data_IF_972211591375
#
_entry.id   IF_972211591375
#
_cell.length_a   1.000
_cell.length_b   1.000
_cell.length_c   1.000
_cell.angle_alpha   90.00
_cell.angle_beta   90.00
_cell.angle_gamma   90.00
#
_symmetry.space_group_name_H-M   'P 1'
#
loop_
_entity.id
_entity.type
_entity.pdbx_description
1 polymer ?
#
# COMPACT_ATOMS: atom_id res chain seq x y z
N UNK A 1 -19.03 -7.23 2.17
CA UNK A 1 -18.23 -8.51 1.07
C UNK A 1 -19.00 -9.45 0.65
N UNK A 2 -19.13 -9.89 -0.58
CA UNK A 2 -19.84 -10.63 -1.21
C UNK A 2 -19.37 -11.68 -1.54
N UNK A 3 -18.81 -13.52 -1.55
CA UNK A 3 -18.27 -14.49 -2.44
C UNK A 3 -19.18 -14.78 -3.53
N UNK A 4 -19.02 -15.21 -5.05
CA UNK A 4 -19.42 -15.81 -5.75
C UNK A 4 -18.41 -17.18 -6.25
N UNK A 5 -19.14 -18.41 -6.78
CA UNK A 5 -18.53 -19.28 -7.37
C UNK A 5 -18.07 -18.54 -8.51
N UNK A 6 -17.41 -19.61 -9.40
CA UNK A 6 -17.33 -19.36 -10.81
C UNK A 6 -18.10 -19.38 -12.18
N UNK A 7 -19.36 -19.97 -11.45
CA UNK A 7 -20.66 -19.85 -11.84
C UNK A 7 -21.45 -18.55 -11.98
N UNK A 8 -21.04 -17.66 -10.78
CA UNK A 8 -21.94 -16.41 -10.42
C UNK A 8 -22.79 -17.14 -9.69
N UNK A 9 -22.65 -18.04 -8.69
CA UNK A 9 -24.12 -18.57 -7.16
C UNK A 9 -23.58 -17.54 -6.26
N UNK A 10 -23.73 -16.96 -5.91
CA UNK A 10 -23.87 -16.91 -4.25
C UNK A 10 -23.31 -17.94 -3.47
N UNK A 11 -22.07 -17.56 -2.43
CA UNK A 11 -21.80 -18.44 -1.51
C UNK A 11 -22.29 -17.75 -0.38
N UNK A 12 -21.79 -16.59 -0.16
CA UNK A 12 -21.98 -15.96 1.04
C UNK A 12 -22.03 -14.54 1.05
N UNK A 13 -22.15 -14.30 2.13
CA UNK A 13 -22.60 -12.25 2.01
C UNK A 13 -22.44 -12.07 3.66
N UNK A 14 -21.28 -10.95 3.86
CA UNK A 14 -21.09 -10.62 5.26
C UNK A 14 -21.23 -8.81 5.50
N UNK A 15 -21.63 -8.75 5.95
CA UNK A 15 -21.88 -7.09 6.20
C UNK A 15 -20.99 -6.79 7.69
N UNK A 16 -19.95 -6.26 7.69
CA UNK A 16 -19.26 -5.89 9.40
C UNK A 16 -19.61 -4.34 10.05
N UNK A 17 -21.11 -3.93 9.75
CA UNK A 17 -20.35 -2.51 9.44
C UNK A 17 -22.14 -2.11 10.11
N UNK A 18 -22.44 -1.35 11.28
CA UNK A 18 -23.82 -0.59 11.46
C UNK A 18 -24.40 -0.08 10.64
N UNK A 19 -25.45 0.64 10.49
CA UNK A 19 -26.00 1.46 9.95
C UNK A 19 -25.25 3.24 10.02
N UNK A 20 -25.07 3.84 10.97
CA UNK A 20 -23.85 4.57 11.01
C UNK A 20 -22.45 4.86 10.39
N UNK A 21 -22.43 3.77 10.44
CA UNK A 21 -20.67 3.37 9.38
C UNK A 21 -20.88 3.05 8.09
N UNK A 22 -22.16 2.24 7.83
CA UNK A 22 -22.33 2.56 6.30
C UNK A 22 -22.34 3.95 5.49
N UNK A 23 -23.08 4.99 6.41
CA UNK A 23 -23.18 6.08 5.89
C UNK A 23 -22.20 6.51 5.53
N UNK A 24 -20.96 6.50 5.93
CA UNK A 24 -19.62 6.58 5.59
C UNK A 24 -18.72 5.98 5.32
N UNK A 25 -19.50 5.31 3.92
CA UNK A 25 -19.09 4.73 2.81
C UNK A 25 -17.66 4.24 2.90
N UNK A 26 -16.88 2.83 4.16
CA UNK A 26 -15.67 2.53 4.21
C UNK A 26 -15.28 2.26 3.24
N UNK A 27 -13.42 2.60 2.67
CA UNK A 27 -13.02 2.02 2.07
C UNK A 27 -12.51 0.94 2.63
N UNK A 28 -12.17 -0.82 1.65
CA UNK A 28 -11.65 -1.82 1.88
C UNK A 28 -10.60 -1.97 1.63
N UNK A 29 -9.16 -1.86 2.11
CA UNK A 29 -8.29 -2.75 1.76
C UNK A 29 -7.78 -4.34 2.04
N UNK A 30 -7.71 -5.35 0.94
CA UNK A 30 -8.00 -6.73 1.19
C UNK A 30 -6.71 -7.69 0.68
N UNK A 31 -6.25 -8.84 1.52
CA UNK A 31 -5.78 -9.43 0.94
C UNK A 31 -6.05 -10.52 0.97
N UNK A 32 -5.39 -11.67 0.83
CA UNK A 32 -5.64 -12.93 1.10
C UNK A 32 -4.93 -14.27 1.18
N UNK A 33 -4.63 -15.18 2.27
CA UNK A 33 -3.66 -16.02 2.26
C UNK A 33 -4.06 -17.42 3.04
N UNK A 34 -4.23 -18.52 1.91
CA UNK A 34 -4.93 -19.32 2.53
C UNK A 34 -6.67 -19.32 2.38
N UNK A 35 -7.08 -19.67 3.70
CA UNK A 35 -8.48 -19.35 3.84
C UNK A 35 -8.51 -18.25 4.71
N UNK A 36 -7.74 -17.34 4.82
CA UNK A 36 -7.94 -16.10 5.86
C UNK A 36 -7.55 -14.86 4.33
N UNK A 37 -9.26 -14.06 4.48
CA UNK A 37 -8.89 -13.24 4.33
C UNK A 37 -8.79 -11.96 5.14
N UNK A 38 -7.87 -11.26 5.29
CA UNK A 38 -7.17 -9.76 6.00
C UNK A 38 -8.25 -8.65 5.37
N UNK A 39 -8.78 -7.90 6.13
CA UNK A 39 -9.54 -6.49 5.80
C UNK A 39 -9.08 -5.46 6.61
N UNK A 40 -8.61 -4.27 6.24
CA UNK A 40 -8.45 -2.95 7.10
C UNK A 40 -9.23 -2.07 6.13
N UNK A 41 -9.57 -1.10 6.87
CA UNK A 41 -10.61 -0.21 6.64
C UNK A 41 -9.95 1.20 6.68
N UNK A 42 -10.72 2.29 6.01
CA UNK A 42 -10.68 3.83 6.35
C UNK A 42 -11.31 3.97 7.71
N UNK A 43 -12.10 3.10 8.38
CA UNK A 43 -12.91 3.84 9.99
C UNK A 43 -11.95 2.65 10.81
N UNK A 44 -10.74 2.44 10.87
CA UNK A 44 -9.76 1.75 11.26
C UNK A 44 -9.86 0.66 12.46
N UNK A 45 -10.77 0.00 11.51
CA UNK A 45 -11.46 -1.39 12.01
C UNK A 45 -10.25 -2.45 10.94
N UNK A 46 -9.92 -3.25 11.41
CA UNK A 46 -8.70 -4.55 10.51
C UNK A 46 -9.74 -5.95 11.44
N UNK A 47 -9.54 -6.96 11.05
CA UNK A 47 -10.23 -8.20 11.13
C UNK A 47 -9.95 -9.20 9.38
N UNK A 48 -9.86 -10.69 10.11
CA UNK A 48 -9.73 -12.04 9.28
C UNK A 48 -11.29 -12.34 9.23
N UNK A 49 -11.68 -12.93 7.57
CA UNK A 49 -12.77 -13.91 7.77
C UNK A 49 -12.21 -15.09 6.99
N UNK A 50 -12.90 -16.08 7.29
CA UNK A 50 -12.64 -17.03 6.45
C UNK A 50 -13.28 -17.02 5.41
N UNK A 51 -13.26 -17.55 3.81
CA UNK A 51 -12.88 -17.20 2.54
C UNK A 51 -13.91 -18.22 2.59
N UNK A 52 -14.18 -19.33 3.24
CA UNK A 52 -14.84 -20.46 2.43
C UNK A 52 -16.20 -20.04 3.07
N UNK A 53 -16.98 -19.87 4.25
CA UNK A 53 -17.89 -19.62 5.16
C UNK A 53 -18.22 -18.16 5.64
N UNK A 54 -17.29 -17.30 5.25
CA UNK A 54 -17.86 -15.92 5.99
C UNK A 54 -17.51 -15.72 7.03
N UNK A 55 -17.37 -16.32 8.02
CA UNK A 55 -17.23 -16.65 9.24
C UNK A 55 -15.74 -15.29 9.54
N UNK A 56 -16.26 -14.74 10.61
CA UNK A 56 -15.49 -13.91 11.33
C UNK A 56 -14.48 -14.58 12.30
N UNK A 57 -12.81 -14.51 11.83
CA UNK A 57 -12.32 -15.23 12.80
C UNK A 57 -11.85 -14.13 13.57
N UNK A 58 -11.31 -13.39 13.72
CA UNK A 58 -11.12 -12.37 14.68
C UNK A 58 -11.53 -10.81 14.19
N UNK A 59 -11.51 -9.79 14.57
CA UNK A 59 -11.80 -8.34 14.57
C UNK A 59 -11.22 -7.54 15.68
N UNK A 60 -10.40 -6.45 15.60
CA UNK A 60 -9.81 -5.79 15.81
C UNK A 60 -9.97 -3.74 15.88
N UNK A 61 -9.91 -3.04 16.65
CA UNK A 61 -9.54 -1.88 15.75
C UNK A 61 -8.14 -1.16 16.20
N UNK A 62 -8.05 -0.06 15.13
CA UNK A 62 -6.46 0.77 15.39
C UNK A 62 -6.69 2.00 15.50
N UNK A 63 -5.81 2.57 15.64
CA UNK A 63 -6.26 4.33 16.62
C UNK A 63 -6.24 4.92 15.22
N UNK A 64 -5.65 4.75 14.12
CA UNK A 64 -5.89 5.58 12.53
C UNK A 64 -6.61 4.67 11.47
N UNK A 65 -7.26 5.52 10.90
CA UNK A 65 -7.54 5.20 9.36
C UNK A 65 -6.59 4.19 8.90
N UNK A 66 -6.72 3.06 7.69
CA UNK A 66 -5.93 2.80 6.99
C UNK A 66 -6.17 3.10 5.49
N UNK A 67 -5.14 3.56 5.00
CA UNK A 67 -4.90 4.25 3.54
C UNK A 67 -3.92 3.77 2.49
N UNK A 68 -3.42 2.24 2.82
CA UNK A 68 -2.59 1.69 1.54
C UNK A 68 -3.42 -0.14 1.04
N UNK A 69 -2.76 -0.67 0.36
CA UNK A 69 -2.73 -1.85 -0.33
C UNK A 69 -1.90 -2.83 1.00
N UNK A 70 -2.68 -3.54 0.75
CA UNK A 70 -2.64 -5.08 2.33
C UNK A 70 -1.44 -6.14 1.09
N UNK A 71 -0.47 -6.27 2.15
CA UNK A 71 0.11 -7.10 1.47
C UNK A 71 0.28 -8.23 2.71
N UNK A 72 0.83 -9.76 2.23
CA UNK A 72 1.00 -10.59 3.31
C UNK A 72 2.18 -11.73 2.82
N UNK A 73 2.84 -11.90 3.82
CA UNK A 73 3.85 -12.91 3.94
C UNK A 73 4.11 -13.45 4.93
N UNK A 74 3.59 -15.19 4.69
CA UNK A 74 4.52 -15.68 5.74
C UNK A 74 3.66 -15.56 7.09
N UNK A 75 2.22 -15.11 7.01
CA UNK A 75 1.28 -14.85 7.99
C UNK A 75 1.28 -13.46 8.49
N UNK A 76 2.68 -12.94 8.30
CA UNK A 76 2.32 -11.60 8.57
C UNK A 76 2.04 -10.61 7.54
N UNK A 77 0.99 -9.30 7.94
CA UNK A 77 0.41 -8.77 6.95
C UNK A 77 0.65 -7.15 7.45
N UNK A 78 0.95 -6.55 6.29
CA UNK A 78 1.49 -5.34 6.03
C UNK A 78 0.21 -4.48 5.51
N UNK A 79 0.18 -2.91 6.47
CA UNK A 79 -0.68 -2.05 5.71
C UNK A 79 0.00 -0.55 6.81
N UNK A 80 -0.16 0.13 5.83
CA UNK A 80 -0.04 1.60 6.23
C UNK A 80 -1.28 2.15 6.82
N UNK A 81 -1.36 3.49 7.59
CA UNK A 81 -2.38 3.95 8.20
C UNK A 81 -1.80 5.41 7.81
N UNK A 82 -3.42 6.08 8.18
CA UNK A 82 -3.41 7.30 7.94
C UNK A 82 -2.44 8.75 8.51
N UNK A 83 -1.50 8.01 9.25
CA UNK A 83 -0.79 8.91 9.91
C UNK A 83 0.88 8.31 9.40
N UNK A 84 1.08 7.68 8.16
CA UNK A 84 2.52 7.07 8.05
C UNK A 84 2.70 6.01 8.14
N UNK A 85 2.31 5.37 9.46
CA UNK A 85 2.78 4.14 10.14
C UNK A 85 2.94 2.95 8.85
N UNK A 86 3.48 2.37 8.15
CA UNK A 86 3.82 0.69 8.08
C UNK A 86 3.67 0.08 9.86
N UNK A 87 2.11 -0.99 9.17
CA UNK A 87 1.64 -1.72 10.56
C UNK A 87 2.47 -3.28 9.91
N UNK A 88 2.96 -3.52 10.90
CA UNK A 88 2.76 -5.36 10.66
C UNK A 88 2.02 -6.64 11.66
N UNK A 89 1.43 -7.38 11.26
CA UNK A 89 0.16 -7.86 12.18
C UNK A 89 0.36 -9.40 11.69
N UNK A 90 0.13 -10.22 12.81
CA UNK A 90 0.29 -11.63 12.38
C UNK A 90 -1.24 -11.92 12.33
N UNK A 91 -1.79 -12.68 11.20
CA UNK A 91 -2.85 -13.03 10.20
C UNK A 91 -3.94 -13.81 11.15
N UNK A 92 -2.98 -14.73 12.25
CA UNK A 92 -3.34 -15.84 12.80
C UNK A 92 -4.80 -15.06 14.20
N UNK A 93 -4.42 -13.97 14.70
CA UNK A 93 -4.72 -13.47 15.80
C UNK A 93 -4.89 -11.67 15.70
N UNK A 94 -4.16 -11.18 14.45
CA UNK A 94 -3.93 -9.56 14.45
C UNK A 94 -3.62 -8.85 15.61
N UNK A 95 -2.27 -9.56 16.46
CA UNK A 95 -1.56 -9.20 16.90
C UNK A 95 -0.41 -7.90 16.40
N UNK A 96 0.21 -7.07 16.94
CA UNK A 96 1.01 -6.20 16.15
C UNK A 96 2.47 -7.04 16.41
N UNK A 97 2.69 -7.22 15.66
CA UNK A 97 4.42 -7.73 15.44
C UNK A 97 5.64 -6.82 15.85
N UNK A 98 5.17 -5.68 14.70
CA UNK A 98 6.48 -4.34 14.61
C UNK A 98 5.58 -3.17 14.15
N UNK A 99 5.86 -2.57 14.20
CA UNK A 99 5.73 -0.81 13.27
C UNK A 99 6.61 -0.05 12.69
N UNK A 100 6.75 0.48 12.01
CA UNK A 100 7.67 1.64 11.76
C UNK A 100 6.67 3.20 11.16
N UNK A 101 7.11 4.29 12.04
CA UNK A 101 6.76 5.53 11.59
C UNK A 101 7.39 6.16 10.85
N UNK A 102 6.83 6.66 10.03
CA UNK A 102 7.88 7.90 8.67
C UNK A 102 7.03 9.32 9.19
N UNK A 103 7.73 10.49 8.59
CA UNK A 103 7.46 11.36 8.82
C UNK A 103 5.88 11.67 8.45
N UNK A 104 5.26 12.67 9.03
CA UNK A 104 3.49 12.95 8.84
C UNK A 104 3.53 14.41 8.71
N UNK A 105 2.35 14.83 8.20
CA UNK A 105 2.02 16.47 8.07
C UNK A 105 1.01 16.45 8.49
N UNK A 106 0.13 17.55 8.81
CA UNK A 106 -1.25 17.90 9.24
C UNK A 106 -2.10 17.92 7.86
N UNK A 107 -1.45 17.78 6.78
CA UNK A 107 -2.41 17.77 5.36
C UNK A 107 -1.41 16.46 4.55
N UNK A 108 -2.20 15.23 4.57
CA UNK A 108 -1.60 14.04 4.14
C UNK A 108 -2.40 13.99 2.31
N UNK A 109 -1.89 13.54 1.54
CA UNK A 109 -2.43 13.42 0.59
C UNK A 109 -3.11 11.90 0.15
N UNK A 110 -4.59 11.78 -0.11
CA UNK A 110 -5.88 11.06 0.12
C UNK A 110 -5.41 9.74 -0.76
N UNK A 111 -3.87 10.12 -1.84
CA UNK A 111 -4.01 8.44 -2.29
C UNK A 111 -3.62 7.37 -1.67
N UNK A 112 -4.11 6.56 -2.11
CA UNK A 112 -3.93 4.69 -1.62
C UNK A 112 -2.11 4.56 -1.90
N UNK A 113 -2.28 4.32 -0.43
CA UNK A 113 -0.65 4.03 -0.48
C UNK A 113 -0.25 2.71 -1.21
N UNK A 114 1.14 2.60 -1.92
CA UNK A 114 1.89 1.43 -2.13
C UNK A 114 2.61 0.63 -1.21
N UNK A 115 2.89 -0.66 -1.38
CA UNK A 115 3.26 -1.47 -0.73
C UNK A 115 3.73 -2.66 -1.42
N UNK A 116 5.19 -3.12 -1.49
CA UNK A 116 5.80 -4.15 -1.89
C UNK A 116 6.51 -4.26 -1.96
N UNK A 117 6.82 -6.13 -1.87
CA UNK A 117 8.11 -7.22 -0.88
C UNK A 117 8.70 -7.58 -2.24
N UNK A 118 9.92 -7.76 -1.79
CA UNK A 118 10.83 -8.28 -2.61
C UNK A 118 12.15 -8.56 -1.86
N UNK A 119 12.28 -10.29 -1.98
CA UNK A 119 13.71 -10.70 -1.20
C UNK A 119 13.63 -9.90 0.32
N UNK A 120 12.92 -10.28 1.34
CA UNK A 120 12.92 -9.89 2.42
C UNK A 120 12.51 -8.10 3.16
N UNK A 121 12.86 -7.77 1.53
CA UNK A 121 12.61 -6.11 1.78
C UNK A 121 10.80 -5.35 1.53
N UNK A 122 10.60 -4.93 2.42
CA UNK A 122 9.55 -3.90 1.85
C UNK A 122 9.62 -2.82 1.74
N UNK A 123 9.06 -2.24 0.56
CA UNK A 123 8.89 -0.70 0.13
C UNK A 123 7.84 -0.23 0.05
N UNK A 124 7.85 0.84 0.35
CA UNK A 124 6.37 1.51 0.94
C UNK A 124 6.69 3.27 0.72
N UNK A 125 5.73 3.72 -0.02
CA UNK A 125 5.52 5.00 -0.03
C UNK A 125 4.76 5.60 1.47
N UNK A 126 4.75 7.22 1.52
CA UNK A 126 3.96 7.41 2.56
C UNK A 126 3.18 8.80 1.63
N UNK A 127 2.74 9.88 2.83
CA UNK A 127 1.86 10.55 2.40
C UNK A 127 2.03 12.01 1.56
N UNK A 128 4.03 11.70 1.99
CA UNK A 128 5.05 13.11 1.51
C UNK A 128 5.39 12.72 0.44
N UNK A 129 5.55 11.19 -0.22
CA UNK A 129 6.12 10.79 -1.53
C UNK A 129 7.57 10.51 -0.86
N UNK A 130 7.53 9.68 0.12
CA UNK A 130 8.96 9.42 0.73
C UNK A 130 8.52 7.78 0.32
N UNK A 131 9.79 7.35 -0.17
CA UNK A 131 10.06 5.87 -0.13
C UNK A 131 10.68 5.20 0.50
N UNK A 132 10.37 4.10 1.63
CA UNK A 132 11.37 3.60 2.93
C UNK A 132 11.41 2.34 2.57
N UNK A 133 12.45 1.24 2.49
CA UNK A 133 12.36 0.06 2.77
C UNK A 133 12.92 -0.52 3.77
N UNK A 134 12.62 -1.62 4.05
CA UNK A 134 12.53 -2.19 5.32
C UNK A 134 12.79 -3.74 5.67
N UNK A 135 13.07 -4.53 6.33
CA UNK A 135 13.04 -5.15 6.58
C UNK A 135 11.83 -6.07 7.22
N UNK A 136 11.30 -6.82 6.58
CA UNK A 136 10.27 -7.72 6.82
C UNK A 136 10.28 -8.52 8.10
N UNK A 137 11.55 -8.94 8.45
CA UNK A 137 11.21 -9.85 9.72
C UNK A 137 11.43 -9.18 10.88
N UNK A 138 11.77 -8.02 11.75
CA UNK A 138 11.87 -6.93 12.59
C UNK A 138 11.72 -5.40 12.41
N UNK A 139 11.06 -4.84 10.79
CA UNK A 139 10.93 -3.82 10.53
C UNK A 139 11.53 -2.85 10.92
N UNK A 140 12.73 -3.13 10.60
CA UNK A 140 14.06 -2.44 10.83
C UNK A 140 14.64 -1.68 9.95
N UNK A 141 14.49 -0.36 9.34
CA UNK A 141 15.09 0.91 8.35
C UNK A 141 16.11 0.38 7.79
N UNK A 142 16.23 -0.03 6.39
CA UNK A 142 17.33 -0.40 5.08
C UNK A 142 18.07 1.04 5.10
N UNK A 143 16.90 1.82 4.26
CA UNK A 143 17.33 3.07 3.68
C UNK A 143 15.27 3.89 3.43
N UNK A 144 15.87 4.90 3.30
CA UNK A 144 14.92 6.14 3.12
C UNK A 144 15.14 7.12 1.90
N UNK A 145 14.49 7.39 1.07
CA UNK A 145 14.09 8.73 -0.01
C UNK A 145 13.63 9.51 -0.03
N UNK A 146 13.54 10.82 -0.29
CA UNK A 146 12.67 11.70 -0.40
C UNK A 146 12.02 12.16 -2.01
N UNK A 147 11.35 11.88 -2.01
CA UNK A 147 11.09 12.48 -3.77
C UNK A 147 10.22 13.41 -3.67
N UNK A 148 10.12 14.14 -2.60
CA UNK A 148 9.06 15.86 -2.14
C UNK A 148 9.88 17.00 -2.06
N UNK A 149 10.25 18.12 -2.06
CA UNK A 149 11.38 18.84 -2.08
C UNK A 149 10.01 20.38 -1.32
N UNK A 150 8.80 20.38 -1.06
CA UNK A 150 8.18 21.56 -1.31
C UNK A 150 7.45 21.46 0.32
N UNK A 151 7.72 22.35 0.76
CA UNK A 151 6.96 22.88 2.16
C UNK A 151 6.02 23.76 2.14
N UNK A 152 4.85 23.73 0.69
CA UNK A 152 4.01 24.53 0.52
C UNK A 152 2.91 23.56 0.52
N UNK A 153 1.96 23.90 2.00
CA UNK A 153 0.88 22.65 1.70
C UNK A 153 -0.22 22.06 0.57
N UNK A 154 -0.67 23.54 -0.05
CA UNK A 154 -1.39 22.66 -1.38
C UNK A 154 -0.31 22.07 -2.27
N UNK A 155 0.88 22.02 -2.31
CA UNK A 155 1.69 21.01 -2.84
C UNK A 155 1.63 19.70 -2.56
N UNK A 156 1.80 19.27 -1.26
CA UNK A 156 2.00 18.25 -0.38
C UNK A 156 0.19 17.23 -0.62
N UNK A 157 -0.89 18.31 -0.42
CA UNK A 157 -2.03 17.67 -0.63
C UNK A 157 -2.22 17.03 -1.67
N UNK A 158 -1.70 18.00 -3.35
CA UNK A 158 -2.07 17.29 -4.44
C UNK A 158 -1.20 16.57 -4.64
N UNK A 159 0.39 16.44 -4.10
CA UNK A 159 1.38 15.32 -4.61
C UNK A 159 0.90 14.34 -4.47
N UNK A 160 0.96 13.43 -5.88
CA UNK A 160 0.80 11.79 -6.34
C UNK A 160 1.87 11.16 -6.48
N UNK A 161 2.11 10.01 -5.83
CA UNK A 161 3.25 8.97 -6.37
C UNK A 161 2.47 7.70 -6.60
N UNK A 162 3.00 7.14 -8.13
CA UNK A 162 2.30 6.19 -8.74
C UNK A 162 2.26 4.99 -8.02
N UNK A 163 1.55 3.82 -7.75
CA UNK A 163 2.15 2.21 -7.19
C UNK A 163 3.66 1.77 -7.34
N UNK A 164 4.08 1.37 -6.06
CA UNK A 164 5.96 0.93 -6.62
C UNK A 164 5.55 -0.21 -7.22
N UNK A 165 6.58 -0.59 -8.14
CA UNK A 165 7.07 -1.95 -8.65
C UNK A 165 8.56 -2.62 -8.72
N UNK A 166 8.42 -3.88 -8.59
CA UNK A 166 9.93 -3.88 -8.10
C UNK A 166 10.44 -4.82 -9.01
N UNK A 167 11.52 -4.56 -9.78
CA UNK A 167 12.14 -5.24 -10.84
C UNK A 167 13.54 -6.64 -9.87
N UNK A 168 14.24 -6.83 -10.96
CA UNK A 168 15.37 -7.54 -10.98
C UNK A 168 16.03 -6.96 -9.09
N UNK A 169 16.93 -5.71 -9.52
CA UNK A 169 17.48 -5.26 -8.72
C UNK A 169 16.96 -3.66 -8.52
N UNK A 170 15.79 -3.12 -8.85
CA UNK A 170 15.37 -1.66 -9.13
C UNK A 170 13.64 -1.97 -8.47
N UNK A 171 13.35 -0.51 -7.78
CA UNK A 171 12.06 -0.28 -7.75
C UNK A 171 11.87 0.77 -8.47
N UNK A 172 10.78 0.97 -8.93
CA UNK A 172 10.67 1.75 -10.14
C UNK A 172 9.20 2.62 -9.88
N UNK A 173 8.91 3.84 -9.70
CA UNK A 173 8.04 4.68 -9.50
C UNK A 173 7.66 5.73 -10.31
N UNK A 174 6.41 6.51 -9.98
CA UNK A 174 6.61 7.84 -10.89
C UNK A 174 5.66 8.67 -9.97
N UNK A 175 6.03 9.70 -10.27
CA UNK A 175 4.85 11.33 -9.42
C UNK A 175 4.46 12.23 -10.39
N UNK A 176 3.44 13.26 -9.87
CA UNK A 176 2.90 14.21 -10.74
C UNK A 176 3.60 15.29 -10.51
N UNK A 177 5.35 15.18 -10.46
CA UNK A 177 5.84 16.29 -10.48
C UNK A 177 6.77 16.08 -11.52
N UNK A 178 6.45 15.38 -12.59
CA UNK A 178 7.38 15.09 -13.75
C UNK A 178 8.31 14.17 -13.54
N UNK A 179 8.37 13.76 -12.72
CA UNK A 179 9.53 12.36 -12.03
C UNK A 179 9.45 11.16 -12.27
N UNK A 180 10.30 10.18 -13.02
CA UNK A 180 9.95 8.74 -12.91
C UNK A 180 11.71 8.09 -12.12
N UNK A 181 11.67 7.59 -11.35
CA UNK A 181 12.69 7.08 -10.84
C UNK A 181 13.03 5.39 -11.11
N UNK A 182 14.26 4.98 -11.21
CA UNK A 182 14.81 3.99 -10.95
C UNK A 182 15.23 3.96 -9.79
N UNK A 183 15.45 2.99 -9.01
CA UNK A 183 16.09 3.18 -7.55
C UNK A 183 16.69 1.75 -7.14
N UNK A 184 17.94 1.32 -6.87
CA UNK A 184 18.56 0.54 -6.62
C UNK A 184 17.60 0.22 -5.18
N UNK A 185 17.73 -1.52 -5.04
CA UNK A 185 16.31 -2.19 -4.08
C UNK A 185 17.70 -2.46 -2.33
N UNK A 186 18.45 -2.55 -2.58
CA UNK A 186 19.72 -2.54 -1.53
C UNK A 186 20.28 -1.11 -0.85
N UNK A 187 20.70 -0.09 -2.05
CA UNK A 187 20.74 1.02 -1.33
C UNK A 187 20.41 1.97 -1.16
N UNK A 188 19.35 2.00 -1.96
CA UNK A 188 18.01 3.52 -1.70
C UNK A 188 18.85 4.31 -2.82
N UNK A 189 19.92 3.81 -3.45
CA UNK A 189 20.52 5.18 -4.75
C UNK A 189 19.90 4.84 -5.73
N UNK A 190 19.29 6.32 -6.43
CA UNK A 190 18.67 6.88 -7.84
C UNK A 190 19.56 5.99 -8.91
N UNK A 191 19.22 5.38 -9.35
CA UNK A 191 19.87 4.94 -10.51
C UNK A 191 20.05 5.98 -12.13
N UNK A 192 18.48 6.41 -11.69
CA UNK A 192 18.12 7.49 -13.14
C UNK A 192 17.11 7.83 -12.80
N UNK A 193 16.61 8.76 -13.69
CA UNK A 193 15.70 9.70 -13.67
C UNK A 193 15.56 10.41 -15.07
N UNK A 194 14.00 10.08 -15.03
CA UNK A 194 13.05 10.81 -16.65
C UNK A 194 12.23 11.62 -16.05
N UNK A 195 11.96 12.62 -16.96
CA UNK A 195 10.92 13.55 -16.87
C UNK A 195 9.33 13.09 -17.80
N UNK A 196 9.00 12.59 -16.79
CA UNK A 196 7.21 11.55 -17.11
C UNK A 196 6.23 12.17 -15.93
N UNK A 197 5.61 12.71 -16.50
CA UNK A 197 4.46 13.17 -15.34
C UNK A 197 3.10 11.74 -15.56
N UNK A 198 3.44 11.08 -14.22
CA UNK A 198 2.63 10.16 -14.25
C UNK A 198 2.45 9.60 -13.12
N UNK A 199 0.79 9.17 -12.70
CA UNK A 199 1.01 8.94 -11.27
C UNK A 199 0.20 6.99 -11.52
N UNK A 200 0.66 6.86 -12.56
CA UNK A 200 -0.27 5.23 -12.73
C UNK A 200 1.09 4.22 -12.56
N UNK A 201 0.89 3.05 -12.32
CA UNK A 201 1.40 2.13 -11.85
C UNK A 201 2.20 2.12 -13.59
N UNK A 202 3.65 1.67 -12.94
CA UNK A 202 4.35 1.27 -14.50
C UNK A 202 4.32 -0.36 -14.45
N UNK A 203 4.57 -0.60 -15.30
CA UNK A 203 4.41 -2.35 -16.12
C UNK A 203 5.99 -2.97 -16.53
N UNK A 204 6.35 -3.86 -15.68
CA UNK A 204 7.65 -4.26 -16.19
C UNK A 204 7.40 -5.38 -16.97
N UNK A 205 8.12 -5.80 -18.02
CA UNK A 205 7.88 -6.98 -18.86
C UNK A 205 9.07 -7.37 -19.24
N UNK A 206 9.96 -8.03 -18.59
CA UNK A 206 11.41 -8.52 -18.89
C UNK A 206 12.31 -7.53 -18.47
N UNK A 207 12.72 -6.71 -19.05
CA UNK A 207 13.75 -5.68 -19.36
C UNK A 207 13.02 -4.16 -19.40
N UNK A 208 11.99 -4.65 -20.16
CA UNK A 208 10.92 -3.17 -20.66
C UNK A 208 10.29 -2.93 -19.38
N UNK A 209 10.23 -1.32 -19.12
CA UNK A 209 9.26 -0.65 -18.61
C UNK A 209 8.94 0.13 -19.02
N UNK A 210 7.07 0.10 -18.63
CA UNK A 210 6.32 0.60 -19.83
C UNK A 210 5.45 1.38 -18.45
N UNK A 211 4.80 2.77 -19.12
CA UNK A 211 4.41 3.61 -18.43
C UNK A 211 3.70 4.56 -19.53
N UNK A 212 2.23 5.65 -18.99
CA UNK A 212 1.57 6.24 -20.04
C UNK A 212 1.56 7.24 -19.27
N UNK A 213 2.03 8.56 -19.56
CA UNK A 213 1.68 9.92 -18.94
C UNK A 213 0.56 10.56 -18.73
N UNK A 214 0.19 11.64 -17.97
CA UNK A 214 -0.96 11.84 -18.08
C UNK A 214 -1.31 12.81 -19.15
N UNK A 215 -0.71 13.46 -19.74
CA UNK A 215 -0.60 14.21 -21.26
C UNK A 215 -0.98 12.74 -22.31
N UNK A 216 -0.93 11.69 -22.23
CA UNK A 216 -1.41 10.34 -22.89
C UNK A 216 0.12 9.63 -24.01
N UNK A 217 0.87 9.82 -23.47
CA UNK A 217 2.03 9.36 -24.27
C UNK A 217 2.46 8.08 -23.78
N UNK A 218 2.68 7.01 -24.47
CA UNK A 218 2.95 5.70 -24.04
C UNK A 218 4.55 6.13 -24.04
N UNK A 219 5.26 5.18 -22.72
CA UNK A 219 6.70 5.41 -22.98
C UNK A 219 7.03 4.09 -22.86
N UNK A 220 8.30 3.85 -23.37
CA UNK A 220 8.47 2.28 -22.81
C UNK A 220 10.45 2.51 -23.26
#
# INVERSE_FOLDING_TARGET
>A
IIKFDNNSKLIWSKNNYNKSEKKLMPILFMASQGNNLFIADSLSNYYVINVNNGETVWSKKHTSPFNSQVKIYQGKVLVVDSENTLNCYSIKDGSKLWHLKTENSFINSPKKLSIVLKNKTVFFNNSLGDITAIDIDNGSLKWQISTQNSEIYEEIFNFKTSEIIAGNNSILFSNNKNQFYSVDQISGTINWKQKINSDLRPVLIGSLVITISKEGYLYI
#
